data_IF_087470108422
#
_entry.id   IF_087470108422
#
_cell.length_a   1.000
_cell.length_b   1.000
_cell.length_c   1.000
_cell.angle_alpha   90.00
_cell.angle_beta   90.00
_cell.angle_gamma   90.00
#
_symmetry.space_group_name_H-M   'P 1'
#
loop_
_entity.id
_entity.type
_entity.pdbx_description
1 polymer ?
#
# COMPACT_ATOMS: atom_id res chain seq x y z
N UNK A 1 17.95 26.66 43.32
CA UNK A 1 16.55 26.93 42.33
C UNK A 1 16.98 25.74 40.66
N UNK A 2 17.20 25.24 41.22
CA UNK A 2 16.99 23.70 40.28
C UNK A 2 15.95 23.47 39.10
N UNK A 3 15.67 23.82 38.08
CA UNK A 3 14.38 23.50 37.13
C UNK A 3 14.56 21.89 36.78
N UNK A 4 13.29 21.31 37.18
CA UNK A 4 13.26 20.20 36.72
C UNK A 4 12.21 20.31 35.35
N UNK A 5 12.75 20.35 34.02
CA UNK A 5 11.39 20.33 33.06
C UNK A 5 11.76 18.81 32.64
N UNK A 6 11.35 18.09 33.09
CA UNK A 6 11.38 16.78 32.46
C UNK A 6 9.54 16.56 31.60
N UNK A 7 10.17 16.86 30.37
CA UNK A 7 9.59 17.15 28.95
C UNK A 7 9.78 15.93 27.93
N UNK A 8 8.70 15.43 27.47
CA UNK A 8 8.42 14.77 26.28
C UNK A 8 8.10 12.97 26.45
N UNK A 9 7.27 12.02 26.77
CA UNK A 9 6.97 10.97 25.92
C UNK A 9 7.14 10.80 24.60
N UNK A 10 8.09 10.33 23.94
CA UNK A 10 8.41 9.92 22.92
C UNK A 10 7.91 8.46 22.55
N UNK A 11 6.57 8.14 22.25
CA UNK A 11 6.32 6.95 21.86
C UNK A 11 7.00 7.26 20.69
N UNK A 12 8.32 6.50 19.76
CA UNK A 12 8.35 6.34 18.54
C UNK A 12 7.27 4.92 18.65
N UNK A 13 6.22 5.29 17.57
CA UNK A 13 5.80 4.21 16.88
C UNK A 13 6.31 3.70 15.53
N UNK A 14 7.04 2.74 15.73
CA UNK A 14 7.52 1.94 14.34
C UNK A 14 6.52 0.97 14.14
N UNK A 15 5.56 1.69 12.98
CA UNK A 15 4.89 0.53 12.26
C UNK A 15 5.64 -0.09 11.35
N UNK A 16 6.27 -1.38 12.17
CA UNK A 16 7.23 -2.11 11.09
C UNK A 16 5.86 -2.55 10.39
N UNK A 17 6.09 -2.27 8.69
CA UNK A 17 5.34 -2.89 7.93
C UNK A 17 5.32 -3.92 8.24
N UNK A 18 4.45 -4.88 8.16
CA UNK A 18 4.63 -6.32 8.62
C UNK A 18 5.07 -6.73 6.88
N UNK A 19 6.07 -6.84 6.51
CA UNK A 19 6.30 -7.55 4.96
C UNK A 19 6.27 -8.63 5.42
N UNK A 20 5.28 -9.41 5.54
CA UNK A 20 4.61 -10.89 6.06
C UNK A 20 5.08 -10.98 4.62
N UNK A 21 6.09 -12.26 3.93
CA UNK A 21 6.44 -12.87 2.35
C UNK A 21 5.30 -13.16 2.18
N UNK A 22 4.33 -12.62 1.84
CA UNK A 22 3.17 -12.81 0.81
C UNK A 22 3.74 -13.66 -0.51
N UNK A 23 3.73 -14.52 -0.94
CA UNK A 23 4.04 -14.97 -2.63
C UNK A 23 3.60 -13.46 -3.81
N UNK A 24 3.56 -12.41 -3.34
CA UNK A 24 2.93 -11.25 -4.39
C UNK A 24 3.99 -10.86 -5.73
N UNK A 25 3.47 -10.94 -6.54
CA UNK A 25 4.38 -10.59 -8.03
C UNK A 25 4.57 -8.92 -7.56
N UNK A 26 5.92 -8.95 -7.95
CA UNK A 26 6.76 -7.36 -8.19
C UNK A 26 6.22 -7.10 -9.04
N UNK A 27 6.22 -5.42 -8.98
CA UNK A 27 5.07 -4.49 -9.42
C UNK A 27 5.39 -4.38 -11.00
N UNK A 28 7.52 -5.06 -11.16
CA UNK A 28 7.61 -5.19 -12.75
C UNK A 28 7.11 -5.99 -13.37
N UNK A 29 6.91 -7.04 -12.82
CA UNK A 29 6.13 -8.24 -13.36
C UNK A 29 4.59 -7.90 -13.66
N UNK A 30 4.28 -7.54 -13.05
CA UNK A 30 2.70 -7.11 -12.90
C UNK A 30 2.42 -5.93 -14.07
N UNK A 31 3.38 -5.65 -14.12
CA UNK A 31 3.09 -4.22 -15.48
C UNK A 31 2.52 -3.13 -14.91
N UNK A 32 2.41 -2.94 -13.05
CA UNK A 32 2.23 -2.09 -12.11
C UNK A 32 2.40 -0.40 -13.21
N UNK A 33 1.36 0.21 -13.15
CA UNK A 33 1.57 1.88 -13.55
C UNK A 33 0.60 2.54 -12.59
N UNK A 34 1.59 3.41 -12.35
CA UNK A 34 0.45 4.12 -11.56
C UNK A 34 -0.73 5.55 -11.70
N UNK A 35 -0.67 4.88 -13.09
CA UNK A 35 -2.07 5.96 -13.73
C UNK A 35 -3.05 4.81 -14.33
N UNK A 36 -4.43 5.07 -14.53
CA UNK A 36 -5.34 4.36 -14.94
C UNK A 36 -5.26 4.18 -16.56
N UNK A 37 -5.87 2.66 -16.46
CA UNK A 37 -4.91 2.04 -17.89
C UNK A 37 -6.77 1.79 -18.48
N UNK A 38 -7.11 2.46 -19.36
CA UNK A 38 -8.40 2.65 -20.26
C UNK A 38 -10.01 2.39 -19.55
N UNK A 39 -9.67 2.92 -18.30
CA UNK A 39 -10.45 3.38 -17.41
C UNK A 39 -10.86 2.56 -16.26
N UNK A 40 -9.71 1.64 -16.25
CA UNK A 40 -9.52 0.51 -15.57
C UNK A 40 -8.12 1.11 -14.29
N UNK A 41 -8.84 0.80 -12.36
CA UNK A 41 -7.84 1.42 -11.90
C UNK A 41 -8.29 0.23 -10.65
N UNK A 42 -7.01 0.52 -9.63
CA UNK A 42 -6.74 -0.20 -8.96
C UNK A 42 -8.14 -0.11 -8.25
N UNK A 43 -8.51 1.17 -7.64
CA UNK A 43 -10.01 1.30 -7.35
C UNK A 43 -11.53 0.45 -6.85
N UNK A 44 -11.44 0.34 -8.92
CA UNK A 44 -11.90 -0.73 -9.10
C UNK A 44 -12.03 -2.11 -9.67
N UNK A 45 -10.48 -2.78 -8.62
CA UNK A 45 -10.13 -3.80 -8.98
C UNK A 45 -10.86 -4.46 -7.70
N UNK A 46 -11.19 -5.78 -7.83
CA UNK A 46 -11.09 -6.84 -6.67
C UNK A 46 -9.84 -6.91 -5.40
N UNK A 47 -8.67 -6.70 -5.97
CA UNK A 47 -7.84 -7.05 -5.28
C UNK A 47 -7.35 -6.12 -4.51
N UNK A 48 -7.76 -4.71 -4.88
CA UNK A 48 -7.03 -3.89 -4.24
C UNK A 48 -7.70 -3.76 -3.01
N UNK A 49 -6.95 -3.41 -1.78
CA UNK A 49 -7.10 -3.25 -0.37
C UNK A 49 -7.04 -2.01 -0.02
N UNK A 50 -8.20 -0.89 0.16
CA UNK A 50 -8.21 0.54 0.27
C UNK A 50 -7.74 0.94 1.68
N UNK A 51 -7.75 -0.31 2.42
CA UNK A 51 -6.94 0.64 4.23
C UNK A 51 -6.00 0.47 4.31
N UNK A 52 -4.94 0.13 3.38
CA UNK A 52 -3.78 -0.12 3.51
C UNK A 52 -2.99 0.16 2.13
N UNK A 53 -3.88 0.63 1.10
CA UNK A 53 -3.19 0.83 0.02
C UNK A 53 -2.29 0.29 -0.55
N UNK A 54 -2.65 -1.18 -0.79
CA UNK A 54 -2.08 -2.38 -0.90
C UNK A 54 -2.88 -3.23 -1.76
N UNK A 55 -2.57 -4.21 -2.22
CA UNK A 55 -3.11 -5.10 -3.14
C UNK A 55 -2.76 -6.47 -2.62
N UNK A 56 -3.64 -7.46 -2.99
CA UNK A 56 -3.64 -8.91 -2.78
C UNK A 56 -2.50 -9.47 -3.19
N UNK A 57 -2.34 -9.04 -4.69
CA UNK A 57 -1.40 -10.15 -5.60
C UNK A 57 -0.33 -9.00 -5.98
N UNK A 58 -0.20 -7.82 -5.69
CA UNK A 58 1.39 -7.14 -6.24
C UNK A 58 1.55 -6.60 -4.99
N UNK A 59 3.17 -6.48 -4.77
CA UNK A 59 3.96 -6.26 -4.19
C UNK A 59 4.24 -4.65 -3.76
N UNK A 60 4.63 -4.69 -2.57
CA UNK A 60 4.19 -2.80 -2.09
C UNK A 60 3.24 -1.69 -2.65
N UNK A 61 3.78 -0.59 -2.09
CA UNK A 61 1.99 0.34 -2.04
C UNK A 61 1.60 0.62 -3.58
N UNK A 62 0.47 0.37 -3.25
CA UNK A 62 -0.35 0.41 -5.04
C UNK A 62 -1.60 1.71 -4.88
N UNK A 63 -1.68 2.31 -5.81
CA UNK A 63 -2.45 3.77 -5.60
C UNK A 63 -3.65 3.08 -6.09
N UNK A 64 -5.05 3.63 -5.85
CA UNK A 64 -6.30 3.21 -6.33
C UNK A 64 -6.06 3.98 -7.58
N UNK A 65 -5.38 4.90 -8.02
CA UNK A 65 -5.37 5.39 -9.61
C UNK A 65 -4.51 4.65 -10.38
N UNK A 66 -4.27 3.52 -9.87
CA UNK A 66 -3.27 2.92 -10.17
C UNK A 66 -3.50 1.81 -11.26
N UNK A 67 -2.65 0.91 -12.14
CA UNK A 67 -3.35 -0.55 -12.66
C UNK A 67 -2.13 -1.14 -12.65
N UNK A 68 -2.81 -2.39 -13.22
CA UNK A 68 -1.45 -4.11 -13.00
C UNK A 68 -2.31 -4.37 -13.63
N UNK A 69 -1.32 -5.70 -14.79
CA UNK A 69 -1.85 -6.65 -15.70
C UNK A 69 -2.81 -7.71 -15.17
N UNK A 70 -3.11 -7.87 -13.89
CA UNK A 70 -3.57 -8.74 -12.73
C UNK A 70 -4.93 -8.00 -12.39
N UNK A 71 -4.97 -7.04 -13.43
CA UNK A 71 -6.94 -6.43 -12.90
C UNK A 71 -8.09 -7.35 -12.94
N UNK A 72 -8.90 -7.06 -11.83
CA UNK A 72 -10.28 -7.67 -11.88
C UNK A 72 -11.34 -6.91 -11.69
N UNK A 73 -11.99 -6.32 -12.08
CA UNK A 73 -13.46 -5.55 -11.95
C UNK A 73 -13.93 -5.97 -10.62
N UNK A 74 -14.33 -5.10 -9.98
CA UNK A 74 -15.01 -5.41 -8.80
C UNK A 74 -16.45 -5.65 -9.72
N UNK A 75 -17.31 -6.64 -8.73
CA UNK A 75 -18.21 -6.98 -9.18
C UNK A 75 -19.51 -6.04 -8.07
#
# INVERSE_FOLDING_TARGET
>A
MLRVAAGAVAIVGLAASEALASDKMAKSAAQYQASPHSGQSCGKCQNYIAASSSCKVVDGPVSANGWCSLFVTKG
#
